data_IF_168813592869
#
_entry.id   IF_168813592869
#
_cell.length_a   1.000
_cell.length_b   1.000
_cell.length_c   1.000
_cell.angle_alpha   90.00
_cell.angle_beta   90.00
_cell.angle_gamma   90.00
#
_symmetry.space_group_name_H-M   'P 1'
#
loop_
_entity.id
_entity.type
_entity.pdbx_description
1 polymer ?
#
# COMPACT_ATOMS: atom_id res chain seq x y z
N UNK A 1 -30.51 9.60 -2.71
CA UNK A 1 -30.77 9.36 -1.28
C UNK A 1 -29.68 9.71 -0.82
N UNK A 2 -29.35 10.71 0.25
CA UNK A 2 -27.94 10.38 1.60
C UNK A 2 -28.08 9.48 2.18
N UNK A 3 -27.17 8.86 2.56
CA UNK A 3 -27.09 7.63 3.50
C UNK A 3 -25.28 7.96 4.20
N UNK A 4 -25.80 8.08 6.07
CA UNK A 4 -24.37 8.44 6.20
C UNK A 4 -23.94 7.00 7.22
N UNK A 5 -22.81 6.53 7.25
CA UNK A 5 -22.31 5.66 7.73
C UNK A 5 -20.78 5.42 8.62
N UNK A 6 -20.33 4.85 9.22
CA UNK A 6 -18.56 4.90 9.45
C UNK A 6 -18.14 3.26 9.11
N UNK A 7 -19.63 2.58 8.26
CA UNK A 7 -18.90 0.97 7.95
C UNK A 7 -18.43 1.32 6.62
N UNK A 8 -17.17 1.03 6.53
CA UNK A 8 -16.79 1.13 4.83
C UNK A 8 -17.44 -0.15 3.74
N UNK A 9 -17.93 -1.40 4.60
CA UNK A 9 -18.30 -2.51 3.91
C UNK A 9 -19.71 -1.85 3.28
N UNK A 10 -20.27 -0.99 4.21
CA UNK A 10 -22.13 -0.49 3.93
C UNK A 10 -21.63 0.04 2.74
N UNK A 11 -20.51 1.47 2.75
CA UNK A 11 -20.19 2.16 1.88
C UNK A 11 -19.89 1.81 0.76
N UNK A 12 -18.91 1.19 0.82
CA UNK A 12 -18.87 0.18 -0.75
C UNK A 12 -19.77 -1.05 -1.18
N UNK A 13 -19.94 -1.28 -0.64
CA UNK A 13 -21.26 -2.43 -1.35
C UNK A 13 -22.55 -1.64 -1.85
N UNK A 14 -23.45 -0.75 -1.40
CA UNK A 14 -24.34 -0.18 -1.12
C UNK A 14 -24.28 1.15 -1.83
N UNK A 15 -23.32 1.70 -2.48
CA UNK A 15 -22.93 3.45 -2.69
C UNK A 15 -22.99 3.25 -4.02
N UNK A 16 -23.67 3.94 -4.94
CA UNK A 16 -22.67 4.48 -6.43
C UNK A 16 -21.86 5.15 -6.36
N UNK A 17 -21.81 6.03 -5.44
CA UNK A 17 -20.86 6.66 -5.27
C UNK A 17 -20.40 7.36 -3.60
N UNK A 18 -19.32 7.33 -3.35
CA UNK A 18 -18.92 7.69 -1.82
C UNK A 18 -18.24 8.97 -1.49
N UNK A 19 -18.74 9.34 -0.43
CA UNK A 19 -17.72 11.17 -0.14
C UNK A 19 -17.34 10.35 0.98
N UNK A 20 -15.86 10.27 1.14
CA UNK A 20 -15.12 9.94 1.95
C UNK A 20 -14.57 11.51 2.63
N UNK A 21 -14.91 11.46 3.76
CA UNK A 21 -14.43 13.01 4.79
C UNK A 21 -13.35 12.96 5.90
N UNK A 22 -12.94 13.62 6.22
CA UNK A 22 -11.54 13.59 7.60
C UNK A 22 -12.05 15.05 7.47
N UNK A 23 -12.20 15.18 9.75
CA UNK A 23 -12.25 16.30 10.13
C UNK A 23 -12.91 17.79 9.70
N UNK A 24 -13.78 17.07 8.77
CA UNK A 24 -15.29 18.07 8.33
C UNK A 24 -14.35 18.34 6.95
N UNK A 25 -13.65 18.08 6.43
CA UNK A 25 -13.18 18.05 5.38
C UNK A 25 -13.37 16.92 4.15
N UNK A 26 -13.94 17.43 2.93
CA UNK A 26 -14.09 16.34 1.92
C UNK A 26 -12.90 16.22 1.39
N UNK A 27 -12.67 14.59 1.39
CA UNK A 27 -11.45 14.15 0.60
C UNK A 27 -11.14 13.59 -0.39
N UNK A 28 -12.31 12.53 -0.84
CA UNK A 28 -12.73 12.38 -2.16
C UNK A 28 -14.30 11.86 -2.66
N UNK A 29 -14.58 12.10 -3.38
CA UNK A 29 -15.75 11.50 -4.32
C UNK A 29 -16.00 10.65 -5.23
N UNK A 30 -15.91 9.23 -4.98
CA UNK A 30 -16.05 8.42 -6.37
C UNK A 30 -16.53 7.71 -6.39
N UNK A 31 -16.40 6.35 -7.45
CA UNK A 31 -17.13 5.29 -7.29
C UNK A 31 -16.57 4.04 -6.27
N UNK A 32 -17.12 3.03 -5.47
CA UNK A 32 -16.27 2.33 -4.43
C UNK A 32 -15.02 2.06 -5.05
N UNK A 33 -15.68 1.48 -6.26
CA UNK A 33 -13.74 0.61 -7.26
C UNK A 33 -13.18 1.98 -6.86
N UNK A 34 -13.31 3.18 -7.46
CA UNK A 34 -11.90 4.44 -7.42
C UNK A 34 -11.64 4.81 -6.13
N UNK A 35 -12.35 4.90 -5.45
CA UNK A 35 -11.85 5.53 -3.50
C UNK A 35 -10.83 4.01 -2.76
N UNK A 36 -11.35 2.75 -3.53
CA UNK A 36 -10.53 1.64 -3.26
C UNK A 36 -9.17 1.58 -3.93
N UNK A 37 -8.97 1.83 -5.18
CA UNK A 37 -8.23 1.57 -6.23
C UNK A 37 -7.29 2.82 -6.37
N UNK A 38 -7.64 4.02 -6.17
CA UNK A 38 -7.19 5.56 -6.37
C UNK A 38 -7.54 6.24 -5.31
N UNK A 39 -7.15 5.76 -4.39
CA UNK A 39 -7.41 6.79 -3.02
C UNK A 39 -6.62 8.07 -3.59
N UNK A 40 -7.34 9.38 -3.60
CA UNK A 40 -6.74 10.95 -3.87
C UNK A 40 -6.12 11.21 -2.49
N UNK A 41 -6.13 10.72 -1.20
CA UNK A 41 -5.16 11.10 -0.28
C UNK A 41 -4.20 9.60 0.67
N UNK A 42 -3.42 9.91 1.23
CA UNK A 42 -2.86 8.47 2.47
C UNK A 42 -4.03 8.18 3.07
N UNK A 43 -4.61 9.72 3.82
CA UNK A 43 -6.12 9.09 4.75
C UNK A 43 -7.06 8.03 4.40
N UNK A 44 -7.14 8.27 3.13
CA UNK A 44 -8.11 7.38 2.45
C UNK A 44 -7.66 6.02 2.14
N UNK A 45 -5.79 5.42 1.77
CA UNK A 45 -5.72 4.84 1.51
C UNK A 45 -5.14 3.46 2.69
N UNK A 46 -5.39 4.36 3.92
CA UNK A 46 -5.35 4.23 5.14
C UNK A 46 -5.97 3.60 5.87
N UNK A 47 -7.16 4.41 5.83
CA UNK A 47 -8.72 4.40 5.74
C UNK A 47 -9.63 3.24 5.29
N UNK A 48 -9.40 2.98 4.22
CA UNK A 48 -10.28 2.27 3.19
C UNK A 48 -9.65 1.22 3.14
N UNK A 49 -10.34 0.23 3.07
CA UNK A 49 -10.00 -1.68 2.76
C UNK A 49 -9.82 -1.96 4.10
N UNK A 50 -10.26 -3.72 4.29
CA UNK A 50 -9.86 -4.44 5.27
C UNK A 50 -8.62 -5.92 5.01
N UNK A 51 -7.49 -5.95 5.51
CA UNK A 51 -6.68 -4.88 5.72
C UNK A 51 -6.34 -3.32 5.48
N UNK A 52 -6.11 -2.59 5.88
CA UNK A 52 -6.10 -1.13 5.29
C UNK A 52 -4.63 -1.50 4.30
N UNK A 53 -4.40 -0.27 3.39
CA UNK A 53 -3.03 -0.41 3.21
C UNK A 53 -1.89 -0.34 4.10
N UNK A 54 -0.97 -1.04 3.37
CA UNK A 54 0.44 -1.13 4.16
C UNK A 54 1.17 0.34 3.43
N UNK A 55 1.63 1.23 4.58
CA UNK A 55 1.91 2.65 4.59
C UNK A 55 3.56 2.74 5.12
N UNK A 56 4.74 3.31 4.14
CA UNK A 56 6.03 3.46 4.18
C UNK A 56 6.45 4.94 4.08
N UNK A 57 7.38 5.06 4.97
CA UNK A 57 8.15 6.18 4.43
C UNK A 57 9.51 6.20 3.57
N UNK A 58 9.55 6.72 2.68
CA UNK A 58 10.25 6.84 1.37
C UNK A 58 10.65 8.04 0.49
N UNK A 59 12.00 7.92 0.21
CA UNK A 59 12.46 8.47 -0.52
C UNK A 59 12.80 8.26 -2.19
N UNK A 60 12.81 9.07 -3.04
CA UNK A 60 13.14 8.79 -4.41
C UNK A 60 14.59 9.01 -4.24
N UNK A 61 15.26 8.14 -4.51
CA UNK A 61 16.65 7.66 -5.22
C UNK A 61 17.18 8.83 -5.84
N UNK A 62 18.26 9.36 -5.27
CA UNK A 62 18.84 10.45 -6.26
C UNK A 62 19.86 10.32 -7.22
N UNK A 63 20.58 8.40 -7.19
CA UNK A 63 21.53 8.19 -8.53
C UNK A 63 20.74 8.00 -9.82
N UNK A 64 19.54 8.45 -10.06
CA UNK A 64 18.57 7.99 -11.34
C UNK A 64 17.83 6.70 -11.03
N UNK A 65 18.25 5.80 -10.54
CA UNK A 65 17.54 4.85 -10.68
C UNK A 65 15.95 4.72 -9.76
N UNK A 66 15.43 4.91 -10.83
CA UNK A 66 13.67 5.08 -10.69
C UNK A 66 13.36 4.32 -9.83
N UNK A 67 13.69 4.15 -8.42
CA UNK A 67 13.12 3.36 -7.48
C UNK A 67 13.09 4.39 -6.12
N UNK A 68 12.13 3.62 -5.14
CA UNK A 68 11.91 4.26 -3.74
C UNK A 68 13.17 3.65 -2.75
N UNK A 69 13.29 4.31 -1.78
CA UNK A 69 14.22 3.74 -1.02
C UNK A 69 13.37 3.91 0.68
N UNK A 70 13.83 3.12 1.39
CA UNK A 70 13.23 4.23 2.79
C UNK A 70 14.31 4.90 3.39
N UNK A 71 13.91 5.37 4.49
CA UNK A 71 14.73 6.07 5.86
C UNK A 71 15.96 6.00 6.08
N UNK A 72 16.20 4.46 5.67
CA UNK A 72 17.68 3.66 5.80
C UNK A 72 18.73 3.64 4.62
N UNK A 73 17.81 3.95 3.71
CA UNK A 73 18.42 3.57 1.97
C UNK A 73 18.50 2.76 1.32
N UNK A 74 17.51 1.38 2.54
CA UNK A 74 17.13 0.27 1.43
C UNK A 74 16.17 0.44 0.43
N UNK A 75 16.14 -0.49 -0.67
CA UNK A 75 15.89 -0.38 -1.84
C UNK A 75 14.38 -1.36 -1.73
N UNK A 76 12.93 -0.72 -1.55
CA UNK A 76 12.04 -1.10 -1.22
C UNK A 76 11.37 -1.17 -2.99
N UNK A 77 10.97 -0.71 -3.72
CA UNK A 77 10.09 -1.16 -4.80
C UNK A 77 10.87 -0.10 -5.71
N UNK A 78 11.28 -0.93 -7.22
CA UNK A 78 11.54 -0.17 -8.74
C UNK A 78 10.43 0.14 -9.30
N UNK A 79 10.35 1.89 -9.57
CA UNK A 79 9.62 2.30 -10.25
C UNK A 79 9.41 1.79 -11.76
N UNK A 80 8.10 1.44 -12.35
CA UNK A 80 8.21 1.14 -13.53
C UNK A 80 8.31 2.23 -14.87
N UNK A 81 8.76 2.61 -15.81
CA UNK A 81 8.37 4.07 -16.82
C UNK A 81 7.71 4.34 -16.35
N UNK A 82 6.36 4.00 -16.58
CA UNK A 82 5.33 5.17 -16.61
C UNK A 82 4.94 5.79 -14.77
N UNK A 83 5.86 5.41 -14.06
CA UNK A 83 5.64 5.60 -12.96
C UNK A 83 6.76 7.00 -12.50
N UNK A 84 7.94 6.62 -13.14
CA UNK A 84 9.03 7.25 -13.36
C UNK A 84 8.64 9.01 -13.63
N UNK A 85 7.79 9.28 -15.12
CA UNK A 85 7.13 10.49 -15.40
C UNK A 85 6.53 10.98 -14.33
N UNK A 86 5.53 10.35 -13.38
CA UNK A 86 5.08 10.84 -12.67
C UNK A 86 5.20 11.78 -11.36
N UNK A 87 5.86 10.65 -11.39
CA UNK A 87 6.97 11.26 -9.69
C UNK A 87 8.44 12.37 -10.30
N UNK A 88 8.45 12.43 -11.42
CA UNK A 88 9.51 13.29 -12.14
C UNK A 88 8.94 14.69 -11.80
N UNK A 89 7.62 15.43 -12.15
CA UNK A 89 7.10 16.44 -11.83
C UNK A 89 6.66 16.51 -10.83
N UNK A 90 6.78 15.80 -9.24
CA UNK A 90 6.56 15.70 -7.55
C UNK A 90 7.63 17.01 -7.31
N UNK A 91 6.91 17.76 -6.63
CA UNK A 91 8.13 19.03 -5.87
C UNK A 91 8.93 18.41 -4.79
N UNK A 92 8.96 17.51 -4.36
CA UNK A 92 8.81 16.91 -2.86
C UNK A 92 9.42 15.45 -3.02
N UNK A 93 10.44 15.52 -3.50
CA UNK A 93 11.09 13.72 -3.64
C UNK A 93 11.67 12.81 -2.99
N UNK A 94 12.06 14.01 -1.64
CA UNK A 94 12.65 13.91 -0.43
C UNK A 94 11.82 12.97 1.15
N UNK A 95 10.37 13.37 0.32
CA UNK A 95 9.69 13.42 1.41
C UNK A 95 8.43 12.57 0.64
N UNK A 96 8.03 11.12 0.74
CA UNK A 96 7.18 10.46 0.26
C UNK A 96 6.33 9.60 0.91
N UNK A 97 5.45 9.20 0.97
CA UNK A 97 5.26 7.85 1.36
C UNK A 97 4.45 6.69 0.32
N UNK A 98 5.00 5.22 0.06
CA UNK A 98 5.06 4.12 -0.32
C UNK A 98 3.66 3.61 0.18
N UNK A 99 2.84 3.30 -0.72
CA UNK A 99 1.30 2.40 -0.26
C UNK A 99 1.59 1.16 -0.91
N UNK A 100 1.04 0.05 -0.39
CA UNK A 100 1.06 -0.99 -1.28
C UNK A 100 -0.18 -2.03 -0.53
N UNK A 101 -1.22 -2.21 -1.46
CA UNK A 101 -2.27 -3.10 -0.48
C UNK A 101 -1.91 -4.44 -0.26
N UNK A 102 -2.56 -5.32 1.05
CA UNK A 102 -2.07 -6.44 1.75
C UNK A 102 -2.07 -7.45 0.68
N UNK A 103 -3.05 -7.55 -0.53
CA UNK A 103 -3.47 -8.97 -1.45
C UNK A 103 -2.47 -8.05 -2.98
N UNK A 104 -2.08 -7.08 -3.30
CA UNK A 104 -0.87 -6.42 -3.89
C UNK A 104 0.51 -7.40 -3.81
N UNK A 105 0.30 -8.04 -2.38
CA UNK A 105 2.40 -8.07 -2.29
C UNK A 105 2.38 -9.60 -2.44
N UNK A 106 3.18 -10.18 -3.20
CA UNK A 106 3.41 -11.35 -3.04
C UNK A 106 4.30 -11.81 -2.23
N UNK A 107 4.67 -12.91 -1.35
CA UNK A 107 5.44 -13.18 -0.16
C UNK A 107 6.18 -14.60 -1.69
N UNK A 108 7.65 -14.61 -1.31
CA UNK A 108 8.44 -15.31 -2.04
C UNK A 108 9.06 -16.57 -1.15
N UNK A 109 9.45 -17.57 -0.85
CA UNK A 109 9.88 -18.19 0.12
C UNK A 109 11.51 -18.32 -0.27
N UNK A 110 11.86 -17.85 -0.99
CA UNK A 110 13.62 -17.82 -1.48
C UNK A 110 14.10 -16.58 -1.72
N UNK A 111 15.27 -15.95 -1.56
CA UNK A 111 15.77 -14.88 -1.64
C UNK A 111 15.52 -14.39 -3.31
N UNK A 112 14.85 -13.69 -3.66
CA UNK A 112 14.89 -12.81 -4.88
C UNK A 112 15.45 -11.17 -5.26
N UNK A 113 16.19 -11.43 -6.17
CA UNK A 113 17.33 -9.80 -5.90
C UNK A 113 16.67 -8.53 -6.11
N UNK A 114 15.31 -9.02 -6.12
CA UNK A 114 14.45 -7.68 -6.77
C UNK A 114 13.66 -7.43 -5.69
N UNK A 115 13.25 -8.34 -4.51
CA UNK A 115 12.32 -8.23 -3.84
C UNK A 115 13.16 -7.67 -2.04
N UNK A 116 12.07 -7.54 -1.24
CA UNK A 116 12.31 -7.09 0.00
C UNK A 116 12.63 -8.08 1.12
N UNK A 117 13.60 -8.23 1.44
CA UNK A 117 14.03 -9.59 2.00
C UNK A 117 13.31 -8.90 4.11
N UNK A 118 12.16 -10.15 4.16
CA UNK A 118 11.31 -9.59 5.32
C UNK A 118 11.20 -11.42 6.03
N UNK A 119 10.95 -11.03 7.63
CA UNK A 119 10.53 -12.18 8.02
C UNK A 119 9.00 -11.98 9.07
N UNK A 120 8.52 -13.48 8.81
CA UNK A 120 7.42 -13.42 9.34
C UNK A 120 7.15 -13.72 10.75
N UNK A 121 6.41 -12.79 11.00
CA UNK A 121 5.95 -12.86 12.88
C UNK A 121 4.68 -13.21 13.08
N UNK A 122 3.96 -13.29 12.41
CA UNK A 122 2.10 -13.76 12.65
C UNK A 122 1.52 -14.28 11.29
N UNK A 123 1.04 -15.22 11.55
CA UNK A 123 -0.11 -15.47 10.29
C UNK A 123 -1.25 -15.93 11.12
N UNK A 124 -2.77 -15.18 10.49
CA UNK A 124 -3.89 -15.47 11.16
C UNK A 124 -4.84 -16.72 10.07
N UNK A 125 -5.61 -16.86 10.40
CA UNK A 125 -6.47 -17.93 9.31
C UNK A 125 -7.64 -16.84 9.08
N UNK A 126 -8.53 -16.58 7.99
CA UNK A 126 -9.36 -15.55 7.32
C UNK A 126 -10.10 -16.71 6.93
N UNK A 127 -10.93 -18.01 6.67
CA UNK A 127 -11.80 -18.54 6.07
C UNK A 127 -11.03 -18.78 4.76
N UNK A 128 -11.22 -18.13 3.54
CA UNK A 128 -10.46 -18.46 2.05
C UNK A 128 -8.69 -17.39 2.03
N UNK A 129 -8.48 -16.72 3.37
CA UNK A 129 -7.41 -15.93 3.18
C UNK A 129 -6.70 -16.49 4.27
N UNK A 130 -5.57 -16.05 4.09
CA UNK A 130 -4.09 -15.86 5.19
C UNK A 130 -3.80 -14.85 5.57
N UNK A 131 -3.62 -13.97 6.50
CA UNK A 131 -3.31 -12.99 6.09
C UNK A 131 -1.58 -13.29 7.20
N UNK A 132 -1.07 -12.03 6.83
CA UNK A 132 0.99 -12.76 7.08
C UNK A 132 0.81 -11.19 7.80
N UNK A 133 1.78 -11.24 8.88
CA UNK A 133 2.04 -10.06 9.42
C UNK A 133 3.90 -10.30 9.80
N UNK A 134 4.50 -9.58 8.79
CA UNK A 134 6.04 -9.50 8.04
C UNK A 134 6.68 -8.03 8.81
N UNK A 135 7.96 -7.79 9.10
CA UNK A 135 8.36 -6.84 9.08
C UNK A 135 9.09 -6.14 7.94
N UNK A 136 8.83 -5.06 7.66
CA UNK A 136 9.41 -4.51 6.55
C UNK A 136 9.47 -3.08 6.91
N UNK A 137 11.39 -2.64 6.77
CA UNK A 137 11.65 -1.53 7.60
C UNK A 137 11.86 -1.06 8.90
N UNK A 138 11.19 -1.85 9.80
CA UNK A 138 10.76 -1.94 11.52
C UNK A 138 9.29 -1.49 11.35
N UNK A 139 8.94 -1.34 10.34
CA UNK A 139 7.19 -1.25 10.03
C UNK A 139 6.44 -3.11 9.97
N UNK A 140 5.46 -3.40 10.65
CA UNK A 140 4.62 -4.19 10.20
C UNK A 140 3.87 -4.02 9.05
N UNK A 141 4.51 -5.03 8.38
CA UNK A 141 2.81 -4.76 6.62
C UNK A 141 2.39 -5.91 6.87
N UNK A 142 1.63 -6.46 6.76
CA UNK A 142 -0.01 -7.21 6.40
C UNK A 142 0.02 -7.62 4.95
N UNK A 143 -0.07 -8.90 4.75
CA UNK A 143 0.24 -9.37 3.65
C UNK A 143 -1.26 -10.40 3.13
N UNK A 144 -1.90 -10.39 1.91
CA UNK A 144 -2.67 -11.38 2.02
C UNK A 144 -2.85 -12.24 1.19
N UNK A 145 -2.50 -13.75 1.61
CA UNK A 145 -2.62 -14.70 0.85
C UNK A 145 -4.00 -15.53 0.28
N UNK A 146 -3.92 -16.66 -0.74
CA UNK A 146 -4.98 -17.59 -0.35
C UNK A 146 -4.89 -18.32 0.46
N UNK A 147 -6.09 -19.31 0.88
CA UNK A 147 -6.11 -20.14 2.06
C UNK A 147 -5.30 -21.25 1.89
N UNK A 148 -4.79 -21.65 1.01
CA UNK A 148 -3.77 -22.48 0.67
C UNK A 148 -2.14 -22.29 1.22
N UNK A 149 -1.92 -21.07 0.70
CA UNK A 149 -0.71 -20.87 0.97
C UNK A 149 -0.09 -20.68 2.80
N UNK A 150 1.06 -21.65 2.46
CA UNK A 150 1.29 -22.26 4.17
C UNK A 150 3.15 -21.76 4.10
N UNK A 151 3.37 -20.72 5.27
CA UNK A 151 4.68 -20.55 5.64
C UNK A 151 4.75 -20.48 6.89
N UNK A 152 6.07 -20.94 7.44
CA UNK A 152 5.78 -21.20 9.02
C UNK A 152 6.35 -19.80 9.66
N UNK A 153 5.43 -19.10 10.56
CA UNK A 153 6.18 -18.29 11.47
C UNK A 153 7.70 -18.42 11.96
N UNK A 154 8.33 -17.40 11.73
CA UNK A 154 10.31 -17.28 11.66
C UNK A 154 10.57 -16.92 10.92
N UNK A 155 10.08 -17.87 9.72
CA UNK A 155 10.63 -17.46 8.52
C UNK A 155 10.95 -16.19 7.70
N UNK A 156 12.19 -16.42 7.20
CA UNK A 156 12.71 -15.43 5.89
C UNK A 156 12.26 -15.51 4.52
N UNK A 157 11.88 -14.41 4.37
CA UNK A 157 11.15 -14.39 3.02
C UNK A 157 11.75 -13.37 2.18
N UNK A 158 11.30 -12.79 1.08
CA UNK A 158 11.17 -12.18 0.41
C UNK A 158 9.85 -11.16 -0.30
N UNK A 159 9.42 -10.36 0.00
CA UNK A 159 8.42 -9.75 -0.52
C UNK A 159 8.53 -9.10 -2.08
N UNK A 160 7.79 -9.27 -2.81
CA UNK A 160 7.68 -8.81 -4.17
C UNK A 160 5.74 -7.80 -4.00
N UNK A 161 6.41 -6.70 -5.07
CA UNK A 161 5.23 -5.73 -4.81
C UNK A 161 4.96 -5.52 -6.26
N UNK A 162 3.92 -6.08 -6.67
CA UNK A 162 3.32 -5.51 -8.08
C UNK A 162 3.45 -4.24 -8.67
N UNK A 163 3.99 -4.12 -9.81
CA UNK A 163 4.44 -2.40 -10.26
C UNK A 163 3.52 -2.38 -10.65
N UNK A 164 2.51 -2.44 -10.45
CA UNK A 164 0.89 -1.30 -11.73
C UNK A 164 0.31 -1.09 -10.24
N UNK A 165 -0.02 -1.27 -9.13
CA UNK A 165 -0.53 -1.52 -7.73
C UNK A 165 0.02 -0.59 -6.70
N UNK A 166 1.05 -0.36 -6.84
CA UNK A 166 1.87 0.45 -5.50
C UNK A 166 1.59 1.73 -6.22
N UNK A 167 1.19 2.64 -4.64
CA UNK A 167 1.04 4.02 -4.82
C UNK A 167 1.92 4.86 -3.78
N UNK A 168 2.07 6.27 -4.11
CA UNK A 168 3.07 6.79 -3.85
C UNK A 168 2.33 8.44 -3.67
N UNK A 169 2.06 8.90 -2.52
CA UNK A 169 1.81 10.07 -1.67
C UNK A 169 2.95 11.29 -1.82
N UNK A 170 2.72 12.53 -1.94
CA UNK A 170 3.21 13.23 -0.84
C UNK A 170 3.24 13.40 0.19
N UNK A 171 4.34 13.30 1.41
CA UNK A 171 4.12 13.61 2.69
C UNK A 171 3.73 14.59 3.45
N UNK A 172 3.77 15.60 2.53
CA UNK A 172 3.55 16.81 3.20
C UNK A 172 2.33 17.33 2.83
N UNK A 173 1.69 16.92 1.79
CA UNK A 173 0.06 17.33 1.45
C UNK A 173 -0.44 16.29 1.76
N UNK A 174 -0.52 15.12 1.59
CA UNK A 174 -0.66 13.64 1.97
C UNK A 174 -1.32 13.40 0.29
N UNK A 175 -1.61 14.80 -0.13
CA UNK A 175 -2.16 13.81 -1.69
C UNK A 175 -1.40 12.37 -2.55
N UNK A 176 -2.16 11.95 -3.69
CA UNK A 176 -1.79 10.92 -3.99
C UNK A 176 -1.28 11.32 -5.48
N UNK A 177 0.11 10.89 -6.26
CA UNK A 177 0.66 11.09 -7.06
C UNK A 177 0.48 10.34 -8.10
N UNK A 178 0.12 8.87 -7.46
CA UNK A 178 -0.33 7.29 -8.58
C UNK A 178 -1.07 6.70 -7.34
#
# INVERSE_FOLDING_TARGET
>A
MVYVTHDQTEALSMSQRIAVMNDGELQQVASPLEIYNRPATVFIAGFVGRPPMNLLDCILAEDGDAALRDRLGRHIYSLPPPQHHRLATSLNRGSLVFGIRPEDITILPEPDATGLPSRILAREQHGDATLYDVVVSEKLFRVQTPAAFRLPVGETVTLAFSELKAHVFDRVTGRAIF
#
